data_IF_562565120980
#
_entry.id   IF_562565120980
#
_cell.length_a   1.000
_cell.length_b   1.000
_cell.length_c   1.000
_cell.angle_alpha   90.00
_cell.angle_beta   90.00
_cell.angle_gamma   90.00
#
_symmetry.space_group_name_H-M   'P 1'
#
loop_
_entity.id
_entity.type
_entity.pdbx_description
1 polymer ?
#
# COMPACT_ATOMS: atom_id res chain seq x y z
N UNK A 1 43.42 1.97 66.85
CA UNK A 1 42.03 1.87 66.76
C UNK A 1 41.54 3.03 64.74
N UNK A 2 41.57 1.95 63.89
CA UNK A 2 41.76 2.72 62.56
C UNK A 2 40.17 2.21 62.23
N UNK A 3 39.37 3.36 62.13
CA UNK A 3 37.80 3.53 61.75
C UNK A 3 37.91 3.22 59.91
N UNK A 4 37.55 1.95 60.11
CA UNK A 4 37.07 1.31 58.33
C UNK A 4 35.81 2.50 58.03
N UNK A 5 35.66 3.01 57.31
CA UNK A 5 34.34 3.55 56.58
C UNK A 5 33.68 2.92 55.44
N UNK A 6 33.06 1.36 55.56
CA UNK A 6 32.47 1.08 54.50
C UNK A 6 31.95 2.28 53.97
N UNK A 7 32.34 2.54 52.43
CA UNK A 7 31.20 3.34 51.07
C UNK A 7 30.07 2.26 50.61
N UNK A 8 28.96 1.84 51.04
CA UNK A 8 27.99 1.29 49.99
C UNK A 8 27.47 2.39 48.84
N UNK A 9 28.50 2.09 47.76
CA UNK A 9 27.99 2.36 46.41
C UNK A 9 26.64 2.12 45.95
N UNK A 10 25.19 2.72 46.57
CA UNK A 10 24.60 2.18 45.55
C UNK A 10 24.44 2.74 43.69
N UNK A 11 24.30 1.12 43.01
CA UNK A 11 24.39 1.26 41.53
C UNK A 11 22.84 1.60 41.43
N UNK A 12 22.06 3.04 40.83
CA UNK A 12 20.97 3.05 40.30
C UNK A 12 21.13 2.73 38.63
N UNK A 13 20.77 1.67 38.66
CA UNK A 13 20.11 0.91 37.33
C UNK A 13 19.28 1.62 36.61
N UNK A 14 19.22 2.53 35.86
CA UNK A 14 18.21 3.34 35.35
C UNK A 14 18.13 2.50 33.72
N UNK A 15 16.43 2.00 34.12
CA UNK A 15 15.92 1.33 33.35
C UNK A 15 15.25 2.13 31.65
N UNK A 16 15.92 2.50 30.64
CA UNK A 16 15.48 3.08 29.82
C UNK A 16 14.57 2.53 29.18
N UNK A 17 12.95 2.89 29.46
CA UNK A 17 12.13 2.24 29.03
C UNK A 17 11.61 2.97 27.85
N UNK A 18 12.91 2.33 26.60
CA UNK A 18 11.86 2.81 25.04
C UNK A 18 11.11 2.52 25.18
N UNK A 19 10.09 3.58 25.35
CA UNK A 19 8.37 3.02 24.63
C UNK A 19 8.57 2.54 23.31
N UNK A 20 8.49 1.82 22.86
CA UNK A 20 8.29 1.19 21.39
C UNK A 20 6.90 1.46 20.55
N UNK A 21 6.60 2.90 20.33
CA UNK A 21 4.99 2.95 20.09
C UNK A 21 5.04 2.23 18.61
N UNK A 22 4.98 1.18 18.82
CA UNK A 22 4.34 0.08 17.85
C UNK A 22 3.42 0.34 16.76
N UNK A 23 3.60 0.60 15.63
CA UNK A 23 3.06 1.39 14.32
C UNK A 23 2.99 0.13 13.34
N UNK A 24 2.09 0.12 12.81
CA UNK A 24 1.73 -0.67 11.73
C UNK A 24 2.27 -0.17 10.04
N UNK A 25 2.87 -0.67 9.40
CA UNK A 25 3.57 -0.83 8.34
C UNK A 25 2.50 -1.01 6.93
N UNK A 26 2.25 0.18 5.99
CA UNK A 26 1.24 -0.69 4.46
C UNK A 26 2.36 0.33 3.25
N UNK A 27 2.16 -0.77 2.48
CA UNK A 27 2.72 -0.56 1.22
C UNK A 27 1.63 -1.07 0.33
N UNK A 28 1.80 -0.09 -0.74
CA UNK A 28 0.66 -0.19 -2.18
C UNK A 28 1.85 -0.12 -3.43
N UNK A 29 1.87 -0.89 -4.13
CA UNK A 29 2.59 -1.36 -5.48
C UNK A 29 1.46 -1.78 -6.64
N UNK A 30 1.36 -1.01 -7.95
CA UNK A 30 0.94 -1.59 -8.74
C UNK A 30 2.33 -2.32 -9.65
N UNK A 31 1.99 -3.13 -10.13
CA UNK A 31 2.97 -4.30 -10.25
C UNK A 31 3.20 -4.59 -11.73
N UNK A 32 2.90 -3.81 -12.51
CA UNK A 32 2.46 -3.85 -13.97
C UNK A 32 1.92 -5.07 -14.77
N UNK A 33 0.49 -5.44 -14.76
CA UNK A 33 0.61 -6.76 -15.43
C UNK A 33 0.59 -8.20 -14.58
N UNK A 34 0.81 -8.01 -12.97
CA UNK A 34 1.26 -9.05 -12.10
C UNK A 34 0.80 -10.09 -12.40
N UNK A 35 1.23 -11.45 -13.10
CA UNK A 35 0.66 -12.93 -13.75
C UNK A 35 1.92 -13.55 -14.09
N UNK A 36 1.79 -14.98 -14.98
CA UNK A 36 2.15 -15.64 -14.89
C UNK A 36 3.54 -14.87 -15.78
N UNK A 37 3.98 -14.16 -16.68
CA UNK A 37 5.01 -13.28 -17.18
C UNK A 37 6.22 -13.14 -15.92
N UNK A 38 5.50 -12.89 -14.81
CA UNK A 38 6.77 -12.34 -13.77
C UNK A 38 8.31 -13.89 -13.29
N UNK A 39 8.88 -14.08 -13.98
CA UNK A 39 9.51 -14.96 -13.27
C UNK A 39 10.37 -14.66 -12.20
N UNK A 40 10.46 -16.01 -12.05
CA UNK A 40 10.95 -16.40 -10.28
C UNK A 40 12.22 -15.13 -9.53
N UNK A 41 13.15 -14.60 -10.55
CA UNK A 41 14.06 -13.53 -9.87
C UNK A 41 13.20 -12.23 -9.79
N UNK A 42 12.23 -12.15 -10.73
CA UNK A 42 11.38 -10.80 -10.59
C UNK A 42 10.74 -10.95 -8.91
N UNK A 43 9.84 -12.33 -8.44
CA UNK A 43 9.14 -12.39 -8.22
C UNK A 43 10.13 -12.25 -6.78
N UNK A 44 11.33 -12.90 -6.80
CA UNK A 44 12.16 -12.65 -5.36
C UNK A 44 12.38 -10.99 -4.97
N UNK A 45 12.95 -10.41 -6.09
CA UNK A 45 13.02 -8.99 -6.17
C UNK A 45 11.96 -7.99 -4.85
N UNK A 46 10.96 -8.27 -5.75
CA UNK A 46 9.32 -7.82 -5.48
C UNK A 46 9.46 -8.43 -4.20
N UNK A 47 9.08 -9.72 -3.66
CA UNK A 47 9.68 -10.21 -2.22
C UNK A 47 10.53 -9.50 -1.14
N UNK A 48 11.56 -9.35 -1.53
CA UNK A 48 12.77 -8.15 -0.98
C UNK A 48 12.15 -7.48 -0.82
N UNK A 49 11.74 -6.56 -1.62
CA UNK A 49 11.06 -5.45 -1.47
C UNK A 49 9.68 -5.12 -0.76
N UNK A 50 9.02 -6.12 -0.33
CA UNK A 50 7.74 -5.79 0.64
C UNK A 50 7.98 -6.51 1.61
N UNK A 51 8.91 -7.12 1.93
CA UNK A 51 9.29 -7.76 2.94
C UNK A 51 9.33 -7.45 4.57
N UNK A 52 9.17 -5.76 4.38
CA UNK A 52 9.31 -4.84 5.41
C UNK A 52 7.92 -4.40 6.07
N UNK A 53 7.07 -4.79 5.05
CA UNK A 53 6.16 -4.34 5.62
C UNK A 53 4.98 -5.35 6.11
N UNK A 54 3.86 -4.39 6.98
CA UNK A 54 2.64 -5.34 7.46
C UNK A 54 1.85 -5.60 7.09
N UNK A 55 1.75 -4.79 5.94
CA UNK A 55 -0.09 -5.05 4.89
C UNK A 55 0.82 -4.50 3.61
N UNK A 56 0.31 -4.86 2.85
CA UNK A 56 0.93 -5.07 1.64
C UNK A 56 -0.66 -4.95 0.48
N UNK A 57 -0.61 -3.97 -0.68
CA UNK A 57 -1.75 -3.99 -1.26
C UNK A 57 -1.20 -3.91 -2.84
N UNK A 58 -1.82 -4.89 -3.75
CA UNK A 58 -0.93 -4.92 -5.21
C UNK A 58 -2.53 -4.70 -6.07
N UNK A 59 -2.19 -3.56 -7.05
CA UNK A 59 -3.33 -3.26 -8.26
C UNK A 59 -2.17 -4.11 -9.44
N UNK A 60 -3.63 -4.08 -10.41
CA UNK A 60 -2.51 -4.93 -11.85
C UNK A 60 -2.51 -6.29 -11.64
N UNK A 61 -3.16 -7.15 -10.65
CA UNK A 61 -2.83 -8.69 -10.70
C UNK A 61 -4.00 -9.29 -12.09
N UNK A 62 -3.57 -9.54 -12.67
CA UNK A 62 -3.71 -10.49 -13.75
C UNK A 62 -4.90 -11.27 -13.71
N UNK A 63 -6.50 -10.57 -14.62
CA UNK A 63 -7.85 -11.22 -13.65
C UNK A 63 -8.11 -12.66 -14.17
N UNK A 64 -6.86 -13.73 -14.99
CA UNK A 64 -7.05 -14.75 -15.54
C UNK A 64 -6.56 -15.46 -14.06
N UNK A 65 -6.39 -17.08 -14.56
CA UNK A 65 -5.61 -17.35 -13.37
C UNK A 65 -3.66 -17.52 -13.25
N UNK A 66 -3.81 -16.55 -13.88
CA UNK A 66 -2.23 -16.62 -13.75
C UNK A 66 -1.89 -14.99 -13.05
N UNK A 67 -2.64 -14.45 -12.76
CA UNK A 67 -2.32 -13.22 -11.69
C UNK A 67 -2.66 -14.17 -9.94
N UNK A 68 -3.38 -14.60 -10.18
CA UNK A 68 -3.96 -15.74 -8.56
C UNK A 68 -2.48 -16.11 -8.44
N UNK A 69 -1.98 -17.00 -9.34
CA UNK A 69 -0.71 -18.12 -9.37
C UNK A 69 0.51 -17.22 -9.22
N UNK A 70 0.72 -16.02 -9.73
CA UNK A 70 1.68 -15.25 -9.46
C UNK A 70 1.35 -14.93 -7.79
N UNK A 71 -0.05 -14.56 -6.87
CA UNK A 71 0.17 -13.91 -5.87
C UNK A 71 0.90 -14.94 -5.03
N UNK A 72 0.10 -16.20 -5.30
CA UNK A 72 0.21 -17.26 -4.90
C UNK A 72 1.84 -17.74 -4.52
N UNK A 73 2.65 -17.59 -5.57
CA UNK A 73 4.01 -18.05 -5.76
C UNK A 73 4.94 -16.86 -5.26
N UNK A 74 4.30 -15.69 -4.83
CA UNK A 74 4.81 -14.55 -4.22
C UNK A 74 5.05 -14.44 -2.78
N UNK A 75 3.97 -15.32 -2.38
CA UNK A 75 3.68 -15.45 -0.70
C UNK A 75 4.44 -16.35 -0.30
N UNK A 76 4.58 -17.55 -1.00
CA UNK A 76 5.39 -18.50 -0.64
C UNK A 76 6.77 -18.20 -0.98
N UNK A 77 7.56 -17.21 -1.09
CA UNK A 77 9.07 -16.57 -1.23
C UNK A 77 8.63 -15.81 -0.06
N UNK A 78 7.73 -15.35 0.27
CA UNK A 78 7.80 -13.94 1.70
C UNK A 78 7.95 -14.89 2.70
N UNK A 79 6.70 -16.09 2.77
CA UNK A 79 6.75 -17.12 4.30
C UNK A 79 8.24 -17.51 4.33
N UNK A 80 9.40 -17.46 3.36
CA UNK A 80 10.80 -18.12 3.79
C UNK A 80 11.49 -16.85 4.08
N UNK A 81 11.02 -16.08 4.34
CA UNK A 81 11.70 -14.64 4.71
C UNK A 81 11.62 -14.11 5.83
N UNK A 82 11.46 -15.21 7.30
CA UNK A 82 10.87 -15.20 8.41
C UNK A 82 9.87 -14.77 8.97
N UNK A 83 8.54 -14.12 8.10
CA UNK A 83 7.26 -13.86 8.57
C UNK A 83 6.33 -15.15 7.91
N UNK A 84 5.31 -15.32 8.64
CA UNK A 84 4.36 -15.86 7.78
C UNK A 84 3.16 -15.00 7.57
N UNK A 85 3.30 -14.96 6.19
CA UNK A 85 2.25 -13.97 5.32
C UNK A 85 0.74 -14.93 4.70
N UNK A 86 -0.32 -14.17 5.13
CA UNK A 86 -1.28 -14.30 4.46
C UNK A 86 -1.75 -13.79 3.08
N UNK A 87 -3.21 -14.29 2.37
CA UNK A 87 -3.32 -12.91 1.25
C UNK A 87 -4.63 -13.03 1.22
N UNK A 88 -5.04 -12.17 0.47
CA UNK A 88 -6.76 -12.31 -0.28
C UNK A 88 -6.50 -11.65 -1.44
N UNK A 89 -7.68 -12.29 -2.56
CA UNK A 89 -7.04 -11.90 -3.81
C UNK A 89 -8.84 -11.56 -4.60
N UNK A 90 -9.00 -10.80 -5.03
CA UNK A 90 -10.29 -9.95 -5.59
C UNK A 90 -10.93 -10.61 -6.79
N UNK A 91 -12.19 -11.09 -6.60
CA UNK A 91 -12.86 -11.24 -7.88
C UNK A 91 -12.19 -10.81 -8.87
N UNK A 92 -11.96 -10.52 -10.49
CA UNK A 92 -12.04 -9.79 -11.24
C UNK A 92 -13.22 -8.61 -10.90
N UNK A 93 -12.55 -7.18 -11.54
CA UNK A 93 -13.23 -6.47 -11.02
C UNK A 93 -14.13 -6.46 -12.60
N UNK A 94 -15.30 -5.68 -12.81
CA UNK A 94 -16.66 -5.50 -13.29
C UNK A 94 -15.97 -4.38 -14.87
N UNK A 95 -15.31 -3.89 -14.67
CA UNK A 95 -14.97 -3.14 -15.92
C UNK A 95 -15.87 -3.44 -17.07
N UNK A 96 -16.09 -2.88 -18.23
CA UNK A 96 -16.96 -3.20 -19.00
C UNK A 96 -16.07 -3.26 -20.40
N UNK A 97 -15.11 -3.35 -20.26
CA UNK A 97 -13.69 -3.53 -21.56
C UNK A 97 -13.51 -4.71 -20.45
N UNK A 98 -13.25 -5.81 -21.11
CA UNK A 98 -12.55 -6.77 -20.45
C UNK A 98 -11.44 -7.27 -20.60
N UNK A 99 -10.56 -6.20 -21.47
CA UNK A 99 -9.30 -6.42 -21.33
C UNK A 99 -8.69 -5.35 -20.22
N UNK A 100 -9.63 -4.67 -19.77
CA UNK A 100 -9.17 -3.70 -18.89
C UNK A 100 -9.13 -4.14 -16.94
N UNK A 101 -10.07 -5.85 -17.19
CA UNK A 101 -10.48 -6.24 -16.06
C UNK A 101 -9.00 -6.76 -15.43
N UNK A 102 -9.02 -6.58 -13.87
CA UNK A 102 -7.69 -7.14 -13.25
C UNK A 102 -8.70 -7.76 -12.02
N UNK A 103 -7.61 -7.57 -11.01
CA UNK A 103 -7.98 -8.31 -9.87
C UNK A 103 -6.38 -7.30 -9.04
N UNK A 104 -7.06 -7.42 -7.55
CA UNK A 104 -6.55 -6.88 -6.57
C UNK A 104 -5.93 -7.98 -5.49
N UNK A 105 -4.83 -7.56 -4.83
CA UNK A 105 -4.54 -8.52 -3.88
C UNK A 105 -3.89 -7.51 -2.93
N UNK A 106 -4.31 -8.20 -1.28
CA UNK A 106 -3.72 -8.20 -0.24
C UNK A 106 -2.80 -8.94 0.58
N UNK A 107 -1.38 -8.71 0.93
CA UNK A 107 -0.80 -9.35 1.41
C UNK A 107 -0.56 -8.87 3.01
N UNK A 108 -0.55 -9.53 4.05
CA UNK A 108 0.04 -9.31 5.26
C UNK A 108 0.97 -10.35 6.13
N UNK A 109 1.46 -9.73 7.29
CA UNK A 109 2.01 -10.66 8.41
C UNK A 109 0.76 -10.61 9.30
N UNK A 110 0.71 -12.59 9.24
CA UNK A 110 -0.02 -13.20 10.34
C UNK A 110 0.07 -12.52 11.39
N UNK A 111 1.47 -12.48 12.22
CA UNK A 111 1.84 -12.28 13.19
C UNK A 111 1.99 -9.91 13.93
N UNK A 112 2.13 -9.35 12.98
CA UNK A 112 1.69 -8.10 12.77
C UNK A 112 0.09 -7.56 13.11
N UNK A 113 -0.81 -8.06 12.37
CA UNK A 113 -2.11 -7.75 11.62
C UNK A 113 -2.96 -8.69 11.78
N UNK A 114 -4.03 -8.76 12.37
CA UNK A 114 -5.41 -9.82 12.47
C UNK A 114 -6.56 -9.20 10.65
N UNK A 115 -6.65 -10.10 9.77
CA UNK A 115 -7.69 -9.72 8.74
C UNK A 115 -8.99 -9.65 9.52
N UNK A 116 -10.02 -9.10 9.11
CA UNK A 116 -11.23 -8.92 10.07
C UNK A 116 -12.12 -8.96 8.86
N UNK A 117 -13.11 -10.28 8.72
CA UNK A 117 -14.10 -10.30 8.00
C UNK A 117 -13.68 -11.01 6.75
N UNK A 118 -14.83 -11.21 5.56
CA UNK A 118 -14.28 -11.01 4.16
C UNK A 118 -13.52 -9.83 3.24
N UNK A 119 -13.09 -9.65 2.53
CA UNK A 119 -12.44 -9.07 1.63
C UNK A 119 -13.62 -8.59 0.60
N UNK A 120 -13.94 -7.29 -0.03
CA UNK A 120 -15.28 -7.25 -0.68
C UNK A 120 -14.37 -6.02 -1.89
N UNK A 121 -14.90 -6.36 -2.80
CA UNK A 121 -15.01 -5.61 -3.89
C UNK A 121 -16.46 -4.16 -3.70
N UNK A 122 -15.91 -3.07 -3.65
CA UNK A 122 -16.93 -1.95 -3.46
C UNK A 122 -17.76 -1.80 -4.55
N UNK A 123 -19.61 -2.23 -4.71
CA UNK A 123 -20.13 -2.53 -5.51
C UNK A 123 -20.90 -1.36 -5.86
N UNK A 124 -21.33 -0.41 -4.67
CA UNK A 124 -22.25 0.68 -4.95
C UNK A 124 -22.10 1.61 -5.92
N UNK A 125 -21.06 1.67 -6.51
CA UNK A 125 -20.32 2.53 -7.64
C UNK A 125 -19.47 1.81 -8.87
N UNK A 126 -20.15 0.51 -8.99
CA UNK A 126 -19.57 -0.17 -9.70
C UNK A 126 -19.36 0.42 -11.54
N UNK A 127 -21.07 1.28 -11.59
CA UNK A 127 -20.86 1.70 -12.59
C UNK A 127 -20.40 2.60 -12.93
N UNK A 128 -19.72 3.52 -11.93
CA UNK A 128 -19.42 4.55 -12.48
C UNK A 128 -18.14 4.39 -11.98
N UNK A 129 -17.15 3.35 -11.49
CA UNK A 129 -15.80 3.53 -11.32
C UNK A 129 -15.55 1.62 -12.08
N UNK A 130 -14.47 2.04 -12.79
CA UNK A 130 -14.47 1.38 -13.91
C UNK A 130 -13.75 -0.40 -13.48
N UNK A 131 -12.89 -0.39 -12.63
CA UNK A 131 -12.17 -1.02 -11.54
C UNK A 131 -12.51 -0.68 -10.08
N UNK A 132 -13.66 -1.34 -9.37
CA UNK A 132 -14.18 -0.53 -8.31
C UNK A 132 -12.79 -1.43 -7.30
N UNK A 133 -13.04 -0.27 -6.05
CA UNK A 133 -12.13 -0.46 -5.39
C UNK A 133 -12.17 -1.61 -4.13
N UNK A 134 -11.29 -2.61 -4.20
CA UNK A 134 -10.85 -3.87 -3.05
C UNK A 134 -10.80 -3.52 -1.94
N UNK A 135 -11.57 -3.76 -1.10
CA UNK A 135 -11.43 -3.54 0.33
C UNK A 135 -11.12 -4.63 1.18
N UNK A 136 -10.66 -4.45 2.28
CA UNK A 136 -9.96 -5.21 3.48
C UNK A 136 -10.01 -4.53 4.97
N UNK A 137 -10.69 -5.19 5.99
CA UNK A 137 -10.47 -4.77 7.10
C UNK A 137 -9.42 -5.75 7.61
N UNK A 138 -8.59 -4.58 8.73
CA UNK A 138 -7.61 -5.45 9.49
C UNK A 138 -7.52 -4.58 10.83
N UNK A 139 -6.91 -5.76 11.86
CA UNK A 139 -6.74 -5.30 13.41
C UNK A 139 -5.35 -4.99 13.88
N UNK A 140 -4.41 -3.99 14.59
CA UNK A 140 -3.51 -3.83 15.23
C UNK A 140 -3.98 -3.08 16.11
N UNK A 141 -3.35 -4.05 17.34
CA UNK A 141 -3.67 -3.92 18.90
C UNK A 141 -5.06 -3.56 19.16
N UNK A 142 -5.90 -4.06 18.92
CA UNK A 142 -7.38 -4.39 19.20
C UNK A 142 -8.01 -2.88 18.42
N UNK A 143 -7.65 -1.75 17.53
CA UNK A 143 -7.92 -1.18 16.45
C UNK A 143 -8.11 -1.55 15.24
N UNK A 144 -9.06 -1.33 14.62
CA UNK A 144 -9.33 -1.98 12.82
C UNK A 144 -9.15 -0.14 12.34
N UNK A 145 -8.62 -0.63 10.95
CA UNK A 145 -8.37 -0.01 9.79
C UNK A 145 -8.84 -0.73 8.07
N UNK A 146 -9.56 -0.05 7.59
CA UNK A 146 -10.31 -0.59 6.04
C UNK A 146 -9.68 0.01 5.10
N UNK A 147 -8.63 -1.03 4.23
CA UNK A 147 -7.99 -0.29 3.16
C UNK A 147 -8.80 -0.26 1.48
N UNK A 148 -9.00 0.57 1.40
CA UNK A 148 -9.49 0.34 -0.15
C UNK A 148 -8.27 0.67 -1.13
N UNK A 149 -8.23 -0.61 -1.67
CA UNK A 149 -7.03 -0.76 -3.02
C UNK A 149 -7.61 -0.16 -4.06
N UNK A 150 -7.23 0.55 -4.91
CA UNK A 150 -7.90 1.34 -6.28
C UNK A 150 -6.56 1.28 -7.45
N UNK A 151 -7.02 1.39 -8.46
CA UNK A 151 -6.02 1.38 -9.58
C UNK A 151 -7.49 2.37 -10.62
N UNK A 152 -7.50 4.15 -10.97
CA UNK A 152 -8.34 4.38 -11.37
C UNK A 152 -7.89 3.97 -13.35
N UNK A 153 -8.58 4.35 -13.66
CA UNK A 153 -8.30 4.57 -15.42
C UNK A 153 -7.32 5.52 -15.91
N UNK A 154 -6.57 4.90 -16.71
CA UNK A 154 -5.22 6.23 -17.26
C UNK A 154 -5.68 7.01 -17.37
N UNK A 155 -4.30 8.22 -17.31
CA UNK A 155 -4.90 9.35 -17.59
C UNK A 155 -5.98 10.13 -18.73
N UNK A 156 -5.67 9.23 -19.54
CA UNK A 156 -6.01 9.54 -20.82
C UNK A 156 -7.63 9.81 -21.22
N UNK A 157 -8.52 8.86 -19.65
CA UNK A 157 -9.51 8.60 -19.89
C UNK A 157 -10.26 9.23 -18.66
N UNK A 158 -9.62 10.56 -18.30
CA UNK A 158 -10.13 11.20 -17.19
C UNK A 158 -10.66 10.21 -16.05
N UNK A 159 -9.61 9.77 -14.85
CA UNK A 159 -9.52 9.57 -13.64
C UNK A 159 -9.63 10.16 -12.91
N UNK A 160 -10.36 11.38 -12.86
CA UNK A 160 -11.29 12.23 -12.03
C UNK A 160 -12.79 12.16 -12.03
N UNK A 161 -13.34 11.20 -13.44
CA UNK A 161 -14.64 11.21 -13.03
C UNK A 161 -15.28 9.65 -12.26
N UNK A 162 -13.67 8.85 -12.18
CA UNK A 162 -14.21 7.75 -11.10
C UNK A 162 -14.04 8.57 -9.32
N UNK A 163 -12.40 9.05 -9.39
CA UNK A 163 -11.95 9.52 -8.07
C UNK A 163 -13.33 10.52 -7.75
N UNK A 164 -13.93 11.26 -8.18
CA UNK A 164 -15.34 12.24 -7.76
C UNK A 164 -16.31 11.60 -6.86
N UNK A 165 -16.12 10.04 -6.48
CA UNK A 165 -16.92 9.21 -5.67
C UNK A 165 -16.64 8.96 -4.45
N UNK A 166 -14.95 9.00 -4.30
CA UNK A 166 -14.56 8.78 -3.13
C UNK A 166 -14.76 9.44 -2.04
N UNK A 167 -15.27 10.77 -1.94
CA UNK A 167 -15.86 11.50 -1.20
C UNK A 167 -17.38 11.34 -0.71
N UNK A 168 -17.96 9.93 -0.83
CA UNK A 168 -19.27 8.90 -0.65
C UNK A 168 -19.09 8.22 -0.02
N UNK A 169 -17.78 7.16 -0.54
CA UNK A 169 -17.67 6.14 -0.06
C UNK A 169 -17.67 5.86 1.69
N UNK A 170 -17.23 7.06 2.56
CA UNK A 170 -17.02 6.87 4.10
C UNK A 170 -18.55 7.06 4.16
N UNK A 171 -19.26 7.59 3.87
CA UNK A 171 -20.91 8.26 4.02
C UNK A 171 -21.54 6.48 4.37
N UNK A 172 -21.14 5.68 2.96
CA UNK A 172 -21.61 3.98 3.21
C UNK A 172 -20.66 3.54 4.41
N UNK A 173 -19.97 3.74 4.57
CA UNK A 173 -19.28 2.52 5.77
C UNK A 173 -18.51 3.94 6.78
N UNK A 174 -19.69 4.45 7.55
CA UNK A 174 -19.43 5.52 8.70
C UNK A 174 -18.94 4.63 9.78
N UNK A 175 -18.79 3.18 10.21
CA UNK A 175 -18.19 2.44 11.32
C UNK A 175 -17.01 2.35 10.83
N UNK A 176 -16.38 2.43 9.72
CA UNK A 176 -14.79 1.94 8.79
C UNK A 176 -14.21 2.98 9.02
N UNK A 177 -12.36 2.52 9.44
CA UNK A 177 -11.42 3.72 9.42
C UNK A 177 -10.93 3.61 8.27
N UNK A 178 -11.37 3.93 7.08
CA UNK A 178 -11.15 3.91 6.22
C UNK A 178 -9.30 4.56 5.54
N UNK A 179 -8.82 3.73 4.63
CA UNK A 179 -7.92 4.29 4.09
C UNK A 179 -7.64 4.01 2.32
N UNK A 180 -8.06 5.12 1.58
CA UNK A 180 -8.05 5.00 -0.12
C UNK A 180 -6.55 4.88 -0.16
N UNK A 181 -5.83 3.76 -1.37
CA UNK A 181 -4.84 3.71 -1.67
C UNK A 181 -4.60 3.22 -2.62
N UNK A 182 -3.28 3.39 -3.76
CA UNK A 182 -2.96 2.75 -5.10
C UNK A 182 -2.92 3.66 -6.15
N UNK A 183 -3.09 3.23 -7.02
CA UNK A 183 -2.40 4.38 -8.11
C UNK A 183 -3.85 5.04 -8.62
N UNK A 184 -4.51 6.22 -8.61
CA UNK A 184 -4.98 7.21 -8.75
C UNK A 184 -4.76 8.08 -10.22
N UNK A 185 -3.56 7.76 -11.40
CA UNK A 185 -3.97 8.04 -12.54
C UNK A 185 -3.93 9.84 -12.35
N UNK A 186 -4.00 10.45 -11.44
CA UNK A 186 -4.45 11.32 -10.74
C UNK A 186 -3.44 12.02 -10.03
N UNK A 187 -2.90 12.97 -10.00
CA UNK A 187 -1.68 14.02 -8.86
C UNK A 187 -2.82 14.33 -7.56
N UNK A 188 -2.21 14.24 -6.18
CA UNK A 188 -3.14 14.70 -5.43
C UNK A 188 -3.47 15.90 -4.95
N UNK A 189 -2.52 17.04 -5.85
CA UNK A 189 -2.98 18.44 -6.26
C UNK A 189 -4.23 18.60 -6.44
N UNK A 190 -4.84 17.81 -7.80
CA UNK A 190 -5.99 18.02 -8.45
C UNK A 190 -7.01 18.23 -7.74
N UNK A 191 -7.66 19.07 -7.97
CA UNK A 191 -9.15 19.62 -7.54
C UNK A 191 -10.34 18.86 -6.88
N UNK A 192 -10.03 17.31 -7.54
CA UNK A 192 -11.12 16.10 -7.32
C UNK A 192 -11.39 15.73 -5.99
N UNK A 193 -10.04 15.93 -5.45
CA UNK A 193 -9.79 15.29 -3.86
C UNK A 193 -10.08 16.40 -2.91
N UNK A 194 -10.44 17.77 -3.34
CA UNK A 194 -10.89 18.82 -2.44
C UNK A 194 -11.89 18.73 -1.37
N UNK A 195 -13.39 17.81 -2.09
CA UNK A 195 -13.97 17.48 -1.27
C UNK A 195 -13.83 16.32 -0.58
N UNK A 196 -12.57 15.57 -0.47
CA UNK A 196 -12.22 14.42 -0.13
C UNK A 196 -11.42 14.70 1.21
N UNK A 197 -10.71 15.61 0.74
CA UNK A 197 -9.71 16.69 1.97
C UNK A 197 -10.51 17.21 2.63
N UNK A 198 -11.30 18.08 2.40
CA UNK A 198 -12.35 18.69 3.71
C UNK A 198 -13.47 17.91 4.25
N UNK A 199 -13.21 16.86 4.06
CA UNK A 199 -13.97 15.70 5.43
C UNK A 199 -12.84 15.52 6.29
N UNK A 200 -11.26 15.95 6.49
CA UNK A 200 -10.31 15.39 7.15
C UNK A 200 -9.39 14.49 6.63
N UNK A 201 -9.58 13.70 4.94
CA UNK A 201 -8.64 12.79 4.79
C UNK A 201 -7.53 13.62 4.01
N UNK A 202 -6.09 13.23 4.52
CA UNK A 202 -5.22 13.53 4.03
C UNK A 202 -4.30 12.79 3.28
N UNK A 203 -3.65 13.23 2.30
CA UNK A 203 -2.49 12.71 1.31
C UNK A 203 -1.41 12.00 2.11
N UNK A 204 -0.34 11.32 1.74
CA UNK A 204 0.83 10.78 2.56
C UNK A 204 1.50 11.16 2.09
N UNK A 205 1.58 11.25 0.33
CA UNK A 205 3.13 11.75 -0.71
C UNK A 205 2.58 12.71 -1.08
N UNK A 206 3.00 13.80 -1.25
CA UNK A 206 3.18 15.32 -1.74
C UNK A 206 4.25 15.22 -2.77
N UNK A 207 3.93 16.19 -4.06
CA UNK A 207 4.94 16.22 -5.31
C UNK A 207 5.96 15.41 -5.42
N UNK A 208 5.49 14.07 -5.39
CA UNK A 208 6.15 13.01 -5.49
C UNK A 208 6.18 11.81 -6.55
N UNK A 209 6.91 12.04 -7.59
CA UNK A 209 6.48 11.42 -9.03
C UNK A 209 6.28 9.80 -8.73
N UNK A 210 5.66 8.67 -8.69
CA UNK A 210 5.59 7.55 -8.16
C UNK A 210 5.28 6.53 -9.37
N UNK A 211 5.71 7.27 -11.08
CA UNK A 211 5.63 6.04 -12.41
C UNK A 211 7.13 6.24 -12.91
N UNK A 212 7.35 5.27 -13.75
CA UNK A 212 8.79 5.24 -14.05
C UNK A 212 8.40 5.55 -15.56
N UNK A 213 9.39 6.74 -16.35
CA UNK A 213 9.60 7.04 -17.78
C UNK A 213 9.96 6.13 -18.65
N UNK A 214 9.64 5.93 -20.03
CA UNK A 214 10.17 4.32 -21.17
C UNK A 214 11.69 4.85 -20.77
N UNK A 215 12.12 5.83 -20.55
CA UNK A 215 13.75 6.60 -20.54
C UNK A 215 14.10 7.61 -19.98
N UNK A 216 14.48 7.47 -19.25
CA UNK A 216 15.46 8.84 -18.59
C UNK A 216 15.88 9.97 -19.46
N UNK A 217 15.18 11.33 -18.92
CA UNK A 217 15.61 12.81 -19.36
C UNK A 217 16.56 13.48 -18.41
N UNK A 218 17.85 14.05 -18.72
CA UNK A 218 18.28 14.64 -17.58
C UNK A 218 18.31 13.75 -16.22
N UNK A 219 18.85 12.81 -16.19
CA UNK A 219 18.87 11.81 -15.05
C UNK A 219 17.27 11.35 -14.37
N UNK A 220 16.35 12.71 -14.88
CA UNK A 220 14.89 12.21 -14.49
C UNK A 220 14.24 11.30 -14.63
N UNK A 221 14.28 9.92 -14.18
CA UNK A 221 13.45 8.70 -14.50
C UNK A 221 11.94 8.79 -14.40
N UNK A 222 11.65 9.25 -13.38
CA UNK A 222 10.03 9.72 -13.03
C UNK A 222 9.10 10.19 -13.96
N UNK A 223 7.70 9.96 -13.87
CA UNK A 223 6.93 10.50 -15.18
C UNK A 223 5.98 11.56 -14.12
N UNK A 224 5.34 11.07 -13.44
CA UNK A 224 3.90 11.34 -13.03
C UNK A 224 4.16 10.90 -11.52
N UNK A 225 2.86 11.73 -10.56
CA UNK A 225 2.46 11.68 -9.14
C UNK A 225 1.23 10.87 -9.98
N UNK A 226 1.18 9.35 -9.51
CA UNK A 226 -0.11 8.83 -9.61
C UNK A 226 -0.38 7.87 -8.51
N UNK A 227 0.62 7.24 -7.87
CA UNK A 227 0.58 6.12 -6.32
C UNK A 227 0.46 7.77 -5.73
N UNK A 228 -0.75 7.38 -4.31
CA UNK A 228 -0.76 7.74 -2.72
C UNK A 228 -1.57 7.03 -2.60
N UNK A 229 -1.84 7.42 -1.12
CA UNK A 229 -2.60 6.67 0.23
C UNK A 229 -3.15 8.09 0.83
N UNK A 230 -4.41 8.26 1.07
CA UNK A 230 -5.56 9.19 1.65
C UNK A 230 -5.64 8.17 2.79
N UNK A 231 -5.77 9.08 3.77
CA UNK A 231 -6.13 8.74 5.01
C UNK A 231 -7.03 9.64 6.16
N UNK A 232 -7.85 9.29 7.12
CA UNK A 232 -8.73 9.97 7.65
C UNK A 232 -7.74 10.45 9.16
N UNK A 233 -7.44 11.59 9.20
CA UNK A 233 -6.46 12.52 10.18
C UNK A 233 -7.12 12.34 11.22
N UNK A 234 -8.22 12.47 12.27
CA UNK A 234 -8.83 12.49 13.11
C UNK A 234 -8.41 10.81 13.58
N UNK A 235 -8.82 9.74 13.09
CA UNK A 235 -8.43 8.21 13.55
C UNK A 235 -7.12 7.92 13.30
N UNK A 236 -6.08 8.70 12.58
CA UNK A 236 -4.70 8.02 11.56
C UNK A 236 -3.67 8.91 12.33
N UNK A 237 -2.29 8.74 12.73
CA UNK A 237 -1.43 9.63 13.05
C UNK A 237 -0.46 8.76 12.02
N UNK A 238 0.12 9.65 10.83
CA UNK A 238 0.99 9.02 9.86
C UNK A 238 2.25 9.41 10.79
N UNK A 239 3.56 8.46 10.88
CA UNK A 239 4.82 8.55 11.69
C UNK A 239 5.76 8.61 10.41
N UNK A 240 5.79 7.95 9.03
CA UNK A 240 6.77 8.27 8.55
C UNK A 240 6.15 7.46 7.46
N UNK A 241 6.61 8.01 5.68
CA UNK A 241 6.35 7.78 4.76
C UNK A 241 7.23 8.15 3.61
N UNK A 242 7.12 7.51 2.29
CA UNK A 242 8.00 7.79 1.64
C UNK A 242 7.79 6.86 0.24
N UNK A 243 8.42 6.62 -0.95
CA UNK A 243 8.70 5.86 -2.04
C UNK A 243 9.63 4.41 -1.66
N UNK A 244 9.77 3.49 -2.50
CA UNK A 244 10.80 2.96 -2.29
C UNK A 244 11.62 2.75 -3.96
N UNK A 245 12.72 3.61 -4.14
CA UNK A 245 13.09 3.37 -5.70
C UNK A 245 13.98 2.44 -5.81
N UNK A 246 13.06 1.53 -5.96
CA UNK A 246 13.80 0.37 -6.46
C UNK A 246 14.25 0.23 -7.88
N UNK A 247 14.04 1.21 -8.99
CA UNK A 247 14.40 0.94 -10.31
C UNK A 247 15.83 1.18 -10.10
N UNK A 248 16.33 2.19 -9.17
CA UNK A 248 17.97 2.14 -8.71
C UNK A 248 18.38 0.95 -8.43
N UNK A 249 18.06 0.04 -8.27
CA UNK A 249 18.87 -1.26 -7.99
C UNK A 249 19.31 -1.97 -9.32
N UNK A 250 18.71 -1.29 -10.50
CA UNK A 250 19.22 -1.98 -11.76
C UNK A 250 20.20 -0.84 -12.78
N UNK A 251 20.53 -1.49 -13.30
CA UNK A 251 21.95 -1.30 -14.61
C UNK A 251 20.93 -0.45 -16.06
N UNK A 252 19.24 -0.73 -16.21
CA UNK A 252 19.03 -0.01 -16.78
C UNK A 252 17.08 0.30 -16.81
N UNK A 253 16.79 1.15 -16.45
CA UNK A 253 15.36 1.56 -16.91
C UNK A 253 14.58 0.50 -17.21
N UNK A 254 15.31 -0.28 -18.53
CA UNK A 254 14.62 -1.37 -19.16
C UNK A 254 14.33 -2.40 -18.19
N UNK A 255 15.03 -3.07 -17.75
CA UNK A 255 15.11 -3.96 -16.37
C UNK A 255 14.21 -3.27 -15.47
N UNK A 256 14.83 -2.09 -14.71
CA UNK A 256 13.53 -2.41 -13.56
C UNK A 256 12.24 -1.90 -14.19
N UNK A 257 11.42 -2.02 -15.41
CA UNK A 257 10.29 -1.71 -16.06
C UNK A 257 10.21 -3.26 -16.27
N UNK A 258 10.63 -4.35 -15.97
CA UNK A 258 10.41 -5.66 -16.09
C UNK A 258 9.17 -6.05 -14.66
N UNK A 259 10.14 -5.16 -13.19
CA UNK A 259 9.07 -5.48 -12.50
C UNK A 259 7.88 -4.59 -12.08
N UNK A 260 7.94 -3.27 -12.54
CA UNK A 260 6.54 -2.53 -12.47
C UNK A 260 6.94 -0.97 -13.16
N UNK A 261 5.74 -0.43 -14.03
CA UNK A 261 6.68 1.13 -14.36
C UNK A 261 6.07 2.01 -12.91
N UNK A 262 5.39 1.48 -11.96
CA UNK A 262 5.25 2.27 -10.69
C UNK A 262 6.06 1.87 -9.70
N UNK A 263 6.71 2.92 -9.12
CA UNK A 263 7.14 3.21 -7.57
C UNK A 263 6.23 2.78 -6.70
N UNK A 264 6.29 1.52 -5.68
CA UNK A 264 5.90 1.46 -4.18
C UNK A 264 5.61 2.26 -3.59
N UNK A 265 4.74 2.85 -2.70
CA UNK A 265 4.64 3.71 -2.08
C UNK A 265 4.08 3.35 -0.61
N UNK A 266 5.05 3.86 0.68
CA UNK A 266 4.48 3.15 1.97
C UNK A 266 4.27 4.38 3.17
N UNK A 267 3.39 3.95 4.12
CA UNK A 267 3.35 4.76 4.99
C UNK A 267 3.48 4.27 6.42
N UNK A 268 3.86 4.18 7.68
CA UNK A 268 3.66 3.75 8.91
C UNK A 268 2.81 4.82 9.79
N UNK A 269 2.00 3.86 10.48
CA UNK A 269 1.21 4.84 11.17
C UNK A 269 0.55 4.42 12.40
N UNK A 270 -0.05 5.01 13.34
CA UNK A 270 -0.52 4.87 14.59
C UNK A 270 -2.42 4.72 14.52
N UNK A 271 -2.99 4.44 15.23
CA UNK A 271 -4.17 4.47 15.05
C UNK A 271 -4.38 5.00 16.39
N UNK A 272 -5.56 6.18 16.01
CA UNK A 272 -5.64 6.84 17.98
C UNK A 272 -7.15 6.40 18.34
#
# INVERSE_FOLDING_TARGET
>A
MVNSKKYFSLLILVFNYTVFFSQVSVCSWNLMNFGKSKSDTELAFIATTLNDYDVVTIQEVVAGDGGSKAVYRLVSILNNKGFKWDYAISNPTTSANPSSRERYAFLWKTSKVKKIGASWLEQNYQEEIDREPFMSTFEFKGKQFTIASFHAVPKKKNPESEIKYFKLIPALYPKLNLVFMGDFNCPQSNSVFNPLKKMGYLNVIENQKTSLRQKCINNDCLASEYDNMFYYSIKIKIIQSGIIPFYKSFLTLKEARKISDHIPIWGSFNLK
#
